data_IF_226709612466
#
_entry.id   IF_226709612466
#
_cell.length_a   1.000
_cell.length_b   1.000
_cell.length_c   1.000
_cell.angle_alpha   90.00
_cell.angle_beta   90.00
_cell.angle_gamma   90.00
#
_symmetry.space_group_name_H-M   'P 1'
#
loop_
_entity.id
_entity.type
_entity.pdbx_description
1 polymer ?
#
# COMPACT_ATOMS: atom_id res chain seq x y z
N UNK A 1 3.68 -25.40 4.42
CA UNK A 1 4.45 -24.46 3.90
C UNK A 1 5.80 -24.87 3.01
N UNK A 2 6.53 -25.52 3.20
CA UNK A 2 7.94 -26.32 2.60
C UNK A 2 7.31 -26.62 1.58
N UNK A 3 6.72 -28.12 1.73
CA UNK A 3 6.03 -28.83 0.31
C UNK A 3 5.49 -28.02 -0.71
N UNK A 4 4.63 -26.74 -0.59
CA UNK A 4 4.12 -26.23 -1.08
C UNK A 4 5.60 -24.93 -2.35
N UNK A 5 6.76 -24.40 -1.15
CA UNK A 5 7.62 -24.08 -1.89
C UNK A 5 8.50 -24.89 -2.57
N UNK A 6 8.87 -25.82 -2.24
CA UNK A 6 9.38 -27.45 -2.84
C UNK A 6 8.40 -27.73 -4.57
N UNK A 7 6.97 -27.46 -4.45
CA UNK A 7 6.47 -27.96 -5.63
C UNK A 7 5.88 -26.31 -6.68
N UNK A 8 7.18 -25.23 -6.24
CA UNK A 8 7.30 -24.55 -7.21
C UNK A 8 6.29 -23.32 -7.19
N UNK A 9 5.65 -23.41 -6.31
CA UNK A 9 4.34 -22.32 -5.90
C UNK A 9 5.06 -20.90 -5.47
N UNK A 10 4.71 -19.79 -5.91
CA UNK A 10 5.04 -18.59 -5.74
C UNK A 10 5.17 -18.09 -3.76
N UNK A 11 5.71 -17.32 -3.58
CA UNK A 11 5.84 -16.71 -2.30
C UNK A 11 4.46 -16.01 -2.14
N UNK A 12 3.58 -15.37 -3.04
CA UNK A 12 2.47 -15.09 -3.11
C UNK A 12 1.33 -15.77 -3.39
N UNK A 13 1.07 -17.13 -3.98
CA UNK A 13 0.51 -18.16 -3.69
C UNK A 13 0.05 -18.90 -2.18
N UNK A 14 1.69 -19.23 -1.64
CA UNK A 14 2.26 -19.30 0.19
C UNK A 14 1.38 -18.55 0.81
N UNK A 15 1.29 -17.06 0.78
CA UNK A 15 1.12 -16.37 1.62
C UNK A 15 0.38 -15.98 1.67
N UNK A 16 -0.92 -15.99 0.62
CA UNK A 16 -2.60 -16.29 0.54
C UNK A 16 -3.13 -17.61 0.89
N UNK A 17 -2.37 -18.65 0.88
CA UNK A 17 -2.81 -20.53 1.75
C UNK A 17 -2.43 -20.22 2.93
N UNK A 18 -1.82 -19.15 3.93
CA UNK A 18 -1.46 -19.10 5.56
C UNK A 18 -1.93 -18.26 6.08
N UNK A 19 -2.79 -17.10 5.14
CA UNK A 19 -3.21 -15.70 5.82
C UNK A 19 -2.22 -14.99 6.11
N UNK A 20 -1.13 -14.59 5.98
CA UNK A 20 0.17 -13.98 6.03
C UNK A 20 0.53 -13.07 4.85
N UNK A 21 1.42 -11.99 5.47
CA UNK A 21 1.91 -11.19 4.14
C UNK A 21 2.83 -12.09 3.47
N UNK A 22 3.21 -11.57 2.06
CA UNK A 22 4.49 -11.57 1.65
C UNK A 22 5.30 -12.12 1.85
N UNK A 23 6.00 -10.91 2.66
CA UNK A 23 7.32 -10.52 3.63
C UNK A 23 7.74 -11.17 4.54
N UNK A 24 6.62 -11.71 5.50
CA UNK A 24 6.64 -12.64 6.53
C UNK A 24 7.07 -14.17 6.07
N UNK A 25 6.38 -14.91 4.36
CA UNK A 25 7.39 -15.82 4.04
C UNK A 25 8.63 -15.74 3.40
N UNK A 26 8.95 -14.80 3.16
CA UNK A 26 10.32 -14.29 2.50
C UNK A 26 11.34 -14.17 3.51
N UNK A 27 10.85 -13.71 4.56
CA UNK A 27 11.75 -13.40 5.81
C UNK A 27 12.24 -15.28 6.41
N UNK A 28 11.08 -16.13 6.41
CA UNK A 28 11.39 -17.49 6.56
C UNK A 28 11.63 -18.22 5.99
N UNK A 29 11.84 -18.26 4.20
CA UNK A 29 12.52 -18.58 3.50
C UNK A 29 13.87 -18.23 3.38
N UNK A 30 14.52 -17.19 3.87
CA UNK A 30 15.85 -16.79 3.61
C UNK A 30 16.20 -16.88 5.28
N UNK A 31 15.19 -17.42 6.53
CA UNK A 31 16.40 -17.43 7.96
C UNK A 31 16.24 -19.10 7.68
N UNK A 32 15.85 -19.97 7.22
CA UNK A 32 15.70 -21.76 7.70
C UNK A 32 16.46 -22.35 6.05
N UNK A 33 17.57 -21.94 5.58
CA UNK A 33 17.91 -22.89 3.81
C UNK A 33 18.06 -24.10 4.34
N UNK A 34 18.06 -24.60 5.58
CA UNK A 34 17.92 -26.09 5.59
C UNK A 34 16.63 -26.50 5.03
N UNK A 35 15.56 -25.62 5.39
CA UNK A 35 13.52 -26.24 5.13
C UNK A 35 13.67 -25.66 3.58
N UNK A 36 14.16 -24.32 3.01
CA UNK A 36 14.56 -24.11 1.88
C UNK A 36 15.40 -24.02 0.73
N UNK A 37 15.89 -24.96 0.47
CA UNK A 37 17.08 -25.06 -0.27
C UNK A 37 17.13 -24.04 -1.66
N UNK A 38 18.13 -23.59 -1.92
CA UNK A 38 18.01 -22.29 -3.11
C UNK A 38 18.78 -23.10 -3.87
N UNK A 39 19.28 -23.89 -4.43
CA UNK A 39 19.29 -25.17 -5.61
C UNK A 39 18.27 -25.72 -6.27
N UNK A 40 17.15 -26.28 -5.50
CA UNK A 40 16.16 -27.10 -5.58
C UNK A 40 15.17 -25.70 -7.02
N UNK A 41 15.26 -24.28 -6.13
CA UNK A 41 14.47 -23.66 -6.99
C UNK A 41 14.83 -23.68 -8.32
N UNK A 42 16.17 -23.20 -8.25
CA UNK A 42 16.79 -22.82 -9.60
C UNK A 42 16.82 -23.57 -10.36
N UNK A 43 16.71 -25.07 -9.99
CA UNK A 43 16.52 -25.92 -11.14
C UNK A 43 15.46 -25.81 -11.29
N UNK A 44 14.39 -26.02 -10.71
CA UNK A 44 13.01 -25.54 -11.21
C UNK A 44 12.66 -24.30 -11.99
N UNK A 45 13.00 -23.74 -11.78
CA UNK A 45 12.90 -22.00 -12.47
C UNK A 45 13.91 -22.03 -13.91
N UNK A 46 14.80 -22.97 -14.14
CA UNK A 46 15.41 -23.56 -15.66
C UNK A 46 14.48 -24.59 -16.19
N UNK A 47 13.73 -25.22 -15.47
CA UNK A 47 12.96 -26.71 -16.28
C UNK A 47 11.45 -25.56 -16.77
N UNK A 48 10.89 -24.87 -16.12
CA UNK A 48 10.05 -23.96 -16.24
C UNK A 48 10.06 -22.87 -17.67
N UNK A 49 11.64 -22.17 -17.71
CA UNK A 49 11.65 -21.23 -18.54
C UNK A 49 12.09 -22.18 -19.56
N UNK A 50 12.36 -23.23 -19.59
CA UNK A 50 13.08 -24.14 -20.19
C UNK A 50 11.73 -24.77 -21.40
N UNK A 51 10.26 -24.98 -20.84
CA UNK A 51 8.96 -25.43 -20.35
C UNK A 51 8.43 -24.13 -21.94
N UNK A 52 8.67 -23.06 -21.24
CA UNK A 52 7.95 -22.12 -21.49
C UNK A 52 8.61 -21.66 -22.86
N UNK A 53 9.80 -21.46 -23.07
CA UNK A 53 10.62 -21.00 -24.31
C UNK A 53 9.93 -22.32 -25.53
N UNK A 54 9.94 -23.94 -24.84
CA UNK A 54 9.09 -24.44 -26.32
C UNK A 54 7.63 -24.35 -26.34
N UNK A 55 7.23 -24.14 -25.32
CA UNK A 55 5.76 -23.37 -25.83
C UNK A 55 5.63 -22.16 -26.49
N UNK A 56 6.36 -21.26 -26.19
CA UNK A 56 6.32 -19.91 -27.22
C UNK A 56 6.69 -20.23 -28.38
N UNK A 57 7.88 -21.29 -28.51
CA UNK A 57 8.19 -21.72 -29.80
C UNK A 57 7.49 -22.60 -30.85
N UNK A 58 6.25 -23.24 -30.11
CA UNK A 58 5.56 -23.72 -30.62
C UNK A 58 4.27 -23.29 -31.02
N UNK A 59 3.95 -21.78 -30.47
CA UNK A 59 2.87 -20.89 -31.09
C UNK A 59 3.60 -19.91 -31.75
N UNK A 60 4.58 -19.60 -32.07
CA UNK A 60 4.94 -18.60 -33.39
C UNK A 60 4.94 -19.31 -34.43
N UNK A 61 4.55 -20.52 -35.10
CA UNK A 61 4.47 -20.97 -36.14
C UNK A 61 2.90 -20.70 -36.73
N UNK A 62 2.22 -21.04 -36.02
CA UNK A 62 0.56 -20.20 -36.09
C UNK A 62 -0.12 -18.90 -36.47
N UNK A 63 0.88 -18.13 -35.77
CA UNK A 63 0.50 -16.27 -35.86
C UNK A 63 0.85 -15.18 -37.28
N UNK A 64 1.69 -16.25 -38.49
CA UNK A 64 1.99 -15.59 -39.16
C UNK A 64 1.22 -15.21 -40.54
N UNK A 65 -0.42 -15.47 -39.52
CA UNK A 65 -1.41 -15.16 -41.27
C UNK A 65 -2.30 -13.63 -40.74
N UNK A 66 -2.22 -13.28 -39.79
CA UNK A 66 -3.16 -12.40 -38.68
C UNK A 66 -2.79 -11.07 -38.72
N UNK A 67 -1.88 -10.66 -38.93
CA UNK A 67 -0.68 -9.31 -38.09
C UNK A 67 -0.73 -8.23 -39.09
N UNK A 68 -1.79 -7.87 -40.16
CA UNK A 68 -1.10 -6.48 -40.96
C UNK A 68 -2.34 -6.23 -40.92
N UNK A 69 -2.27 -5.63 -39.16
CA UNK A 69 -3.26 -3.84 -39.05
C UNK A 69 -2.46 -3.19 -38.12
N UNK A 70 -0.97 -2.74 -38.43
CA UNK A 70 -0.06 -2.33 -37.42
C UNK A 70 -0.96 -1.04 -37.12
N UNK A 71 -1.18 -0.64 -36.16
CA UNK A 71 -0.57 0.66 -34.78
C UNK A 71 0.63 0.28 -34.18
N UNK A 72 1.24 1.25 -34.88
CA UNK A 72 3.02 1.02 -34.86
C UNK A 72 3.47 1.70 -33.20
N UNK A 73 3.33 1.01 -32.00
CA UNK A 73 3.53 1.39 -31.33
C UNK A 73 4.75 2.48 -30.89
N UNK A 74 4.31 4.28 -30.57
CA UNK A 74 5.06 4.92 -30.42
C UNK A 74 6.68 4.85 -30.36
N UNK A 75 7.60 5.06 -31.06
CA UNK A 75 8.84 4.33 -30.56
C UNK A 75 8.84 5.92 -29.79
N UNK A 76 8.60 6.02 -29.01
CA UNK A 76 9.50 7.11 -28.14
C UNK A 76 10.79 6.56 -27.55
N UNK A 77 11.36 7.68 -28.51
CA UNK A 77 13.25 7.49 -28.24
C UNK A 77 12.89 8.14 -27.01
N UNK A 78 13.42 7.03 -25.74
CA UNK A 78 13.90 7.78 -24.87
C UNK A 78 14.80 8.35 -24.67
N UNK A 79 14.79 9.79 -24.41
CA UNK A 79 15.69 10.53 -24.42
C UNK A 79 16.09 10.35 -22.62
N UNK A 80 17.55 10.42 -22.53
CA UNK A 80 18.11 9.88 -21.48
C UNK A 80 18.17 11.41 -20.80
N UNK A 81 17.18 11.71 -19.87
CA UNK A 81 17.24 12.88 -18.85
C UNK A 81 18.75 13.22 -18.45
N UNK A 82 18.49 14.21 -18.52
CA UNK A 82 20.32 14.70 -17.95
C UNK A 82 19.86 14.16 -16.09
N UNK A 83 21.04 13.98 -15.18
CA UNK A 83 21.31 13.57 -13.83
C UNK A 83 20.48 14.48 -13.20
N UNK A 84 20.66 15.74 -13.16
CA UNK A 84 19.89 16.76 -12.78
C UNK A 84 18.53 16.91 -12.90
N UNK A 85 17.87 16.49 -14.31
CA UNK A 85 16.28 16.30 -14.31
C UNK A 85 15.83 14.88 -13.77
N UNK A 86 16.85 14.30 -13.59
CA UNK A 86 16.66 12.63 -12.90
C UNK A 86 16.30 13.27 -11.39
N UNK A 87 17.33 13.85 -10.72
CA UNK A 87 17.16 14.36 -9.21
C UNK A 87 16.29 14.61 -9.19
N UNK A 88 16.12 16.41 -10.00
CA UNK A 88 14.73 17.26 -9.77
C UNK A 88 13.38 16.16 -9.15
N UNK A 89 13.46 15.36 -10.18
CA UNK A 89 12.42 14.45 -10.65
C UNK A 89 12.04 13.25 -9.64
N UNK A 90 12.84 12.90 -8.89
CA UNK A 90 12.47 12.33 -7.25
C UNK A 90 12.72 13.78 -6.06
N UNK A 91 13.06 14.74 -6.38
CA UNK A 91 12.64 15.50 -4.72
C UNK A 91 11.82 15.78 -5.34
N UNK A 92 10.74 16.50 -6.43
CA UNK A 92 9.31 16.28 -6.89
C UNK A 92 8.84 15.44 -6.22
N UNK A 93 8.56 13.82 -6.52
CA UNK A 93 7.82 12.76 -5.95
C UNK A 93 8.51 12.77 -4.62
N UNK A 94 9.47 13.03 -3.76
CA UNK A 94 9.30 13.17 -2.31
C UNK A 94 8.44 13.88 -1.93
N UNK A 95 8.46 15.35 -2.54
CA UNK A 95 8.01 16.42 -1.60
C UNK A 95 5.95 16.26 -2.14
N UNK A 96 5.79 15.53 -3.63
CA UNK A 96 4.24 15.59 -3.60
C UNK A 96 3.80 14.17 -2.47
N UNK A 97 4.89 13.40 -2.13
CA UNK A 97 4.60 12.38 -0.88
C UNK A 97 4.34 13.13 0.18
N UNK A 98 5.25 13.74 0.71
CA UNK A 98 4.96 14.57 1.78
C UNK A 98 4.25 15.19 2.02
N UNK A 99 3.52 16.34 0.76
CA UNK A 99 2.67 17.15 0.99
C UNK A 99 1.06 16.09 1.26
N UNK A 100 1.38 14.70 0.41
CA UNK A 100 0.11 14.15 0.72
C UNK A 100 0.16 13.57 1.84
N UNK A 101 0.87 13.37 2.53
CA UNK A 101 1.04 12.40 3.98
C UNK A 101 1.03 13.97 4.96
N UNK A 102 1.31 14.67 5.21
CA UNK A 102 0.58 16.15 5.78
C UNK A 102 -1.02 16.17 5.67
N UNK A 103 -1.46 15.89 4.04
CA UNK A 103 -3.08 16.42 3.99
C UNK A 103 -3.76 15.24 4.87
N UNK A 104 -3.14 14.27 4.65
CA UNK A 104 -3.94 13.00 5.62
C UNK A 104 -3.73 13.21 6.82
N UNK A 105 -2.56 14.10 7.78
CA UNK A 105 -2.85 13.85 9.17
C UNK A 105 -3.67 15.20 9.78
N UNK A 106 -3.85 16.00 8.65
CA UNK A 106 -4.45 16.98 8.83
C UNK A 106 -6.20 17.04 9.33
N UNK A 107 -6.38 17.45 10.44
CA UNK A 107 -7.46 16.74 11.13
C UNK A 107 -8.75 17.49 11.14
N UNK A 108 -8.41 18.87 11.06
CA UNK A 108 -9.19 20.00 10.97
C UNK A 108 -10.50 20.16 10.17
N UNK A 109 -10.41 19.44 9.46
CA UNK A 109 -11.82 18.94 8.23
C UNK A 109 -12.67 18.28 8.83
N UNK A 110 -12.29 17.51 9.82
CA UNK A 110 -13.12 16.60 11.15
C UNK A 110 -13.91 17.82 11.64
N UNK A 111 -13.47 18.85 12.03
CA UNK A 111 -14.25 20.10 12.65
C UNK A 111 -15.77 20.10 12.43
N UNK A 112 -16.94 19.55 13.29
CA UNK A 112 -17.88 19.63 13.60
C UNK A 112 -19.11 21.05 13.66
N UNK A 113 -19.80 21.60 12.57
CA UNK A 113 -19.74 22.83 12.88
C UNK A 113 -20.77 23.02 13.99
N UNK A 114 -20.23 24.58 14.67
CA UNK A 114 -20.69 24.78 15.89
C UNK A 114 -20.57 24.36 17.06
N UNK A 115 -19.38 22.90 16.92
CA UNK A 115 -18.80 22.62 18.19
C UNK A 115 -17.47 23.56 18.66
N UNK A 116 -17.51 23.93 19.96
CA UNK A 116 -16.84 24.02 20.50
C UNK A 116 -15.39 23.28 20.77
N UNK A 117 -14.31 23.46 20.66
CA UNK A 117 -12.64 22.39 21.20
C UNK A 117 -12.75 22.34 22.56
N UNK A 118 -12.05 21.54 23.18
CA UNK A 118 -11.99 21.13 24.52
C UNK A 118 -10.47 20.92 24.03
N UNK A 119 -9.48 21.19 25.46
CA UNK A 119 -7.95 20.96 25.63
C UNK A 119 -7.93 19.43 25.92
N UNK A 120 -7.23 18.48 25.22
CA UNK A 120 -6.71 17.51 25.28
C UNK A 120 -6.98 16.66 26.71
N UNK A 121 -6.36 17.62 27.76
CA UNK A 121 -6.29 17.57 29.34
C UNK A 121 -7.44 17.55 29.51
N UNK A 122 -8.80 18.56 29.34
CA UNK A 122 -9.41 18.75 29.95
C UNK A 122 -10.94 17.69 29.87
N UNK A 123 -10.07 17.09 28.53
CA UNK A 123 -11.11 15.80 27.87
C UNK A 123 -11.73 15.05 28.71
N UNK A 124 -12.90 14.74 29.27
CA UNK A 124 -13.37 13.92 30.17
C UNK A 124 -13.37 12.55 30.02
N UNK A 125 -13.52 11.56 30.42
CA UNK A 125 -14.03 9.94 29.99
C UNK A 125 -15.05 9.89 29.22
N UNK A 126 -16.29 10.64 29.41
CA UNK A 126 -17.65 10.61 28.40
C UNK A 126 -17.52 11.55 26.95
N UNK A 127 -16.54 12.24 26.56
CA UNK A 127 -15.87 12.99 25.88
C UNK A 127 -15.14 12.86 24.82
N UNK A 128 -15.40 13.36 23.60
CA UNK A 128 -15.11 13.07 22.65
C UNK A 128 -13.72 12.95 22.12
N UNK A 129 -12.50 12.14 22.32
CA UNK A 129 -10.91 12.93 21.91
C UNK A 129 -10.47 13.11 20.85
N UNK A 130 -11.43 13.29 19.44
CA UNK A 130 -10.27 13.37 18.12
C UNK A 130 -10.02 15.06 18.47
N UNK A 131 -8.63 14.51 18.27
CA UNK A 131 -7.75 15.97 18.19
C UNK A 131 -8.20 16.14 16.48
N UNK A 132 -8.32 17.73 16.90
CA UNK A 132 -8.76 18.89 15.34
C UNK A 132 -7.10 20.04 15.17
N UNK A 133 -6.55 19.02 15.12
CA UNK A 133 -5.32 19.73 14.42
C UNK A 133 -5.06 19.56 13.14
N UNK A 134 -4.48 20.40 12.73
CA UNK A 134 -3.26 20.63 11.12
C UNK A 134 -2.04 19.85 11.12
N UNK A 135 -1.95 19.78 10.02
CA UNK A 135 -0.39 18.51 10.10
C UNK A 135 1.11 19.47 10.85
N UNK A 136 1.02 21.13 11.50
CA UNK A 136 2.30 21.42 11.67
C UNK A 136 1.72 21.94 13.29
N UNK A 137 0.60 21.58 13.67
CA UNK A 137 0.01 21.58 15.03
C UNK A 137 0.86 20.85 15.98
N UNK A 138 1.35 21.47 17.06
CA UNK A 138 1.99 20.53 18.08
C UNK A 138 1.25 19.92 18.57
N UNK A 139 1.41 18.28 18.73
CA UNK A 139 0.41 17.70 19.93
C UNK A 139 0.91 17.69 21.14
N UNK A 140 0.22 18.17 22.07
CA UNK A 140 0.14 18.32 23.20
C UNK A 140 -1.03 18.24 24.35
N UNK A 141 -1.17 18.65 25.62
CA UNK A 141 -2.15 18.20 26.22
C UNK A 141 -3.06 19.25 25.62
N UNK A 142 -2.46 20.88 25.78
CA UNK A 142 -3.77 22.03 25.43
C UNK A 142 -3.81 21.69 23.37
N UNK A 143 -3.83 20.38 23.01
CA UNK A 143 -4.01 19.92 21.53
C UNK A 143 -5.80 20.20 21.65
N UNK A 144 -6.50 20.85 20.88
CA UNK A 144 -8.09 21.33 20.54
C UNK A 144 -8.55 19.60 20.59
N UNK A 145 -9.41 19.26 21.08
CA UNK A 145 -10.14 17.76 20.62
C UNK A 145 -11.56 18.17 20.65
N UNK A 146 -12.47 17.62 19.89
CA UNK A 146 -13.58 17.20 19.68
C UNK A 146 -14.76 17.82 20.96
N UNK A 147 -14.94 17.30 22.33
CA UNK A 147 -15.01 17.52 22.88
C UNK A 147 -16.39 17.07 23.76
N UNK A 148 -17.68 16.64 22.37
CA UNK A 148 -18.87 16.45 22.25
C UNK A 148 -18.75 14.82 23.36
N UNK A 149 -20.11 14.56 24.01
CA UNK A 149 -20.52 13.11 24.38
C UNK A 149 -20.37 12.33 23.67
N UNK A 150 -19.93 11.26 24.30
CA UNK A 150 -19.72 9.50 23.74
C UNK A 150 -20.36 8.58 24.43
N UNK A 151 -20.81 7.88 23.28
CA UNK A 151 -21.16 6.62 24.37
C UNK A 151 -20.35 5.84 24.89
N UNK A 152 -20.67 5.02 26.21
CA UNK A 152 -20.05 4.46 27.61
C UNK A 152 -19.04 3.22 26.28
N UNK A 153 -17.91 3.31 26.35
CA UNK A 153 -17.03 1.97 26.02
C UNK A 153 -16.49 2.91 24.81
N UNK A 154 -16.61 4.11 24.32
CA UNK A 154 -16.76 4.58 23.09
C UNK A 154 -15.46 5.68 23.21
N UNK A 155 -14.46 5.78 22.26
CA UNK A 155 -13.55 7.32 22.51
C UNK A 155 -13.76 8.46 22.08
N UNK A 156 -14.90 7.87 20.73
CA UNK A 156 -15.68 9.41 19.50
C UNK A 156 -17.13 8.95 19.96
N UNK A 157 -17.12 10.43 19.48
CA UNK A 157 -18.86 10.79 19.32
C UNK A 157 -19.58 10.29 18.04
N UNK A 158 -20.41 9.79 18.16
CA UNK A 158 -21.19 9.25 16.75
C UNK A 158 -20.84 9.85 15.42
N UNK A 159 -20.60 10.95 15.07
CA UNK A 159 -20.19 11.59 14.39
C UNK A 159 -18.91 11.45 13.90
N UNK A 160 -18.49 11.64 14.68
CA UNK A 160 -16.35 11.09 14.54
C UNK A 160 -16.57 10.09 14.01
N UNK A 161 -17.26 9.00 14.58
CA UNK A 161 -17.08 7.67 14.61
C UNK A 161 -17.52 7.44 12.64
N UNK A 162 -18.81 8.07 12.44
CA UNK A 162 -18.78 8.04 10.87
C UNK A 162 -18.13 8.57 9.81
N UNK A 163 -17.29 9.50 10.27
CA UNK A 163 -16.21 10.11 9.64
C UNK A 163 -15.00 9.19 9.57
N UNK A 164 -14.70 8.72 10.51
CA UNK A 164 -13.30 7.50 10.79
C UNK A 164 -13.52 6.24 9.61
N UNK A 165 -14.80 6.11 9.98
CA UNK A 165 -15.10 4.63 8.84
C UNK A 165 -15.89 4.53 7.74
N UNK A 166 -15.83 5.62 7.49
CA UNK A 166 -16.22 5.75 6.00
C UNK A 166 -15.43 5.47 5.69
N UNK A 167 -15.92 3.85 4.61
CA UNK A 167 -15.35 3.35 3.71
C UNK A 167 -14.70 4.11 2.53
N UNK A 168 -13.48 4.64 2.05
CA UNK A 168 -13.67 5.31 0.67
C UNK A 168 -13.77 4.20 -0.58
N UNK A 169 -15.37 4.84 -1.51
CA UNK A 169 -15.23 4.13 -2.53
C UNK A 169 -16.88 3.33 -2.08
N UNK A 170 -17.58 3.90 -0.88
CA UNK A 170 -18.89 3.99 -1.02
C UNK A 170 -19.56 5.44 -1.05
N UNK A 171 -20.07 5.80 -2.47
CA UNK A 171 -20.78 6.74 -2.61
C UNK A 171 -22.10 6.83 -1.76
N UNK A 172 -22.52 7.70 -1.28
CA UNK A 172 -23.68 8.25 -0.85
C UNK A 172 -25.04 8.37 -1.58
#
# INVERSE_FOLDING_TARGET
>A
MAKMYRGGDTLAVIAAAFDVSRAVIAGLVSRNPEVFPKEEREKQRQLQKAADAAAKAAKSTQSEASKRRGVSAPTHQAGYLSEEDEERAIAARIEKRLRAAKRAFDTRHMQLAGSKTVPFIDCGEFQCRLVISGSEDALGPDAPCCGRPVAEGSAYCPQHLKLMYRTPGRAA
#
